data_IF_182531564304
#
_entry.id   IF_182531564304
#
_cell.length_a   1.000
_cell.length_b   1.000
_cell.length_c   1.000
_cell.angle_alpha   90.00
_cell.angle_beta   90.00
_cell.angle_gamma   90.00
#
_symmetry.space_group_name_H-M   'P 1'
#
loop_
_entity.id
_entity.type
_entity.pdbx_description
1 polymer ?
#
# COMPACT_ATOMS: atom_id res chain seq x y z
N UNK A 1 -30.85 -0.25 -3.24
CA UNK A 1 -30.04 -0.55 -4.51
C UNK A 1 -28.51 -0.69 -3.39
N UNK A 2 -28.06 -2.26 -2.35
CA UNK A 2 -26.49 -1.44 -1.92
C UNK A 2 -26.19 -3.21 -1.54
N UNK A 3 -26.36 -3.95 -2.72
CA UNK A 3 -25.69 -5.64 -2.42
C UNK A 3 -24.53 -5.38 -3.26
N UNK A 4 -23.63 -4.79 -3.03
CA UNK A 4 -22.24 -5.58 -3.32
C UNK A 4 -21.14 -4.43 -2.40
N UNK A 5 -21.24 -4.94 -0.78
CA UNK A 5 -20.25 -4.28 -0.11
C UNK A 5 -19.27 -5.65 -0.02
N UNK A 6 -19.62 -6.71 -0.06
CA UNK A 6 -18.89 -8.13 0.39
C UNK A 6 -17.89 -8.25 -0.74
N UNK A 7 -18.16 -8.21 -2.24
CA UNK A 7 -17.26 -8.70 -3.04
C UNK A 7 -16.05 -8.11 -3.11
N UNK A 8 -16.26 -6.41 -2.79
CA UNK A 8 -14.88 -5.89 -3.07
C UNK A 8 -14.10 -6.08 -2.12
N UNK A 9 -14.15 -6.11 -0.68
CA UNK A 9 -13.65 -6.66 0.57
C UNK A 9 -12.77 -8.12 0.39
N UNK A 10 -13.30 -9.28 -0.28
CA UNK A 10 -12.80 -10.26 -1.09
C UNK A 10 -11.59 -10.19 -2.18
N UNK A 11 -11.36 -8.81 -2.63
CA UNK A 11 -10.57 -8.93 -3.30
C UNK A 11 -8.88 -8.19 -3.15
N UNK A 12 -9.25 -7.33 -1.61
CA UNK A 12 -7.89 -6.72 -0.97
C UNK A 12 -7.27 -7.18 -0.05
N UNK A 13 -6.12 -7.84 -0.82
CA UNK A 13 -4.95 -8.60 -0.08
C UNK A 13 -3.95 -7.64 0.55
N UNK A 14 -3.02 -8.40 1.64
CA UNK A 14 -2.17 -7.38 2.29
C UNK A 14 -0.59 -7.70 1.60
N UNK A 15 -0.45 -6.68 1.09
CA UNK A 15 0.45 -6.82 0.15
C UNK A 15 2.31 -5.88 1.28
N UNK A 16 2.87 -6.47 0.67
CA UNK A 16 4.21 -5.75 1.45
C UNK A 16 5.11 -5.05 -0.13
N UNK A 17 4.44 -3.32 0.43
CA UNK A 17 4.93 -2.88 -1.27
C UNK A 17 6.49 -2.25 -0.68
N UNK A 18 7.81 -2.09 -1.38
CA UNK A 18 8.70 -2.09 -1.44
C UNK A 18 9.33 -0.53 -2.41
N UNK A 19 9.26 0.27 -1.92
CA UNK A 19 9.59 1.55 -2.92
C UNK A 19 11.38 2.12 -2.47
N UNK A 20 11.69 3.04 -3.24
CA UNK A 20 13.10 3.68 -3.27
C UNK A 20 12.50 4.26 -2.00
N UNK A 21 13.83 4.80 -1.09
CA UNK A 21 14.13 5.62 -0.57
C UNK A 21 13.48 7.01 -1.01
N UNK A 22 12.82 8.10 0.31
CA UNK A 22 12.19 9.38 -0.34
C UNK A 22 13.68 10.07 -0.48
N UNK A 23 13.66 10.84 -1.86
CA UNK A 23 14.93 11.93 -2.38
C UNK A 23 15.24 12.90 -1.22
N UNK A 24 14.23 13.67 -0.03
CA UNK A 24 14.81 14.25 1.01
C UNK A 24 14.35 13.71 2.19
N UNK A 25 15.10 13.77 3.33
CA UNK A 25 14.93 13.26 4.26
C UNK A 25 13.64 13.89 5.41
N UNK A 26 13.59 14.98 4.69
CA UNK A 26 12.46 16.33 5.49
C UNK A 26 11.42 15.75 4.90
N UNK A 27 11.29 14.75 3.93
CA UNK A 27 9.36 14.36 3.41
C UNK A 27 9.16 13.57 4.71
N UNK A 28 8.25 13.81 5.16
CA UNK A 28 7.54 12.79 5.88
C UNK A 28 6.67 11.12 5.24
N UNK A 29 7.48 10.66 5.63
CA UNK A 29 7.94 9.16 5.22
C UNK A 29 6.19 9.11 4.79
N UNK A 30 5.25 8.69 6.01
CA UNK A 30 3.90 8.10 5.85
C UNK A 30 3.45 9.24 4.30
N UNK A 31 3.11 10.30 4.25
CA UNK A 31 2.96 11.26 3.22
C UNK A 31 3.72 10.52 1.77
N UNK A 32 4.89 10.61 2.06
CA UNK A 32 5.51 9.28 0.77
C UNK A 32 5.14 8.70 0.13
N UNK A 33 5.01 7.30 1.16
CA UNK A 33 4.33 6.08 1.21
C UNK A 33 2.68 6.20 0.20
N UNK A 34 1.73 7.42 0.55
CA UNK A 34 0.36 7.42 0.41
C UNK A 34 0.61 7.96 -1.39
N UNK A 35 1.79 8.46 -1.41
CA UNK A 35 1.78 8.92 -3.51
C UNK A 35 1.91 7.10 -3.79
N UNK A 36 2.13 5.93 -3.40
CA UNK A 36 2.27 5.12 -4.33
C UNK A 36 0.65 4.76 -4.06
N UNK A 37 -0.09 4.75 -3.17
CA UNK A 37 -1.95 4.56 -3.16
C UNK A 37 -3.06 4.77 -3.83
N UNK A 38 -3.55 3.92 -4.40
CA UNK A 38 -4.33 4.47 -5.41
C UNK A 38 -5.50 5.21 -4.43
N UNK A 39 -5.67 6.75 -5.22
CA UNK A 39 -6.52 7.78 -5.63
C UNK A 39 -8.14 7.42 -5.41
N UNK A 40 -8.47 6.21 -4.41
CA UNK A 40 -9.75 6.09 -4.28
C UNK A 40 -10.40 6.69 -3.21
N UNK A 41 -11.76 7.49 -3.46
CA UNK A 41 -12.37 8.39 -2.70
C UNK A 41 -12.43 8.55 -1.42
N UNK A 42 -11.58 7.40 -0.39
CA UNK A 42 -12.34 7.87 0.97
C UNK A 42 -11.23 7.00 1.82
N UNK A 43 -10.42 6.15 1.93
CA UNK A 43 -9.47 5.57 2.95
C UNK A 43 -7.94 5.37 2.33
N UNK A 44 -7.64 6.72 1.56
CA UNK A 44 -6.13 6.37 1.34
C UNK A 44 -4.91 6.36 2.73
N UNK A 45 -5.21 6.57 3.93
CA UNK A 45 -4.83 6.13 5.01
C UNK A 45 -4.77 5.02 5.96
N UNK A 46 -6.38 4.51 5.47
CA UNK A 46 -6.82 3.33 6.40
C UNK A 46 -6.40 2.04 5.72
N UNK A 47 -6.05 2.30 4.55
CA UNK A 47 -5.30 0.71 3.99
C UNK A 47 -4.33 0.69 4.20
N UNK A 48 -2.86 1.41 4.91
CA UNK A 48 -2.31 1.55 5.35
C UNK A 48 -1.94 0.64 6.75
N UNK A 49 -2.01 -0.57 6.95
CA UNK A 49 -1.33 -1.66 8.24
C UNK A 49 -0.38 -1.47 8.24
N UNK A 50 0.65 -1.15 8.15
CA UNK A 50 2.38 -0.94 8.78
C UNK A 50 2.81 -0.39 7.44
N UNK A 51 3.93 0.74 8.16
CA UNK A 51 4.95 1.18 7.60
C UNK A 51 6.43 0.81 7.98
N UNK A 52 7.31 -0.02 7.13
CA UNK A 52 8.78 -0.30 7.37
C UNK A 52 9.63 0.97 6.95
N UNK A 53 10.61 1.17 7.71
CA UNK A 53 11.53 2.47 7.37
C UNK A 53 12.92 1.81 7.89
N UNK A 54 12.95 0.94 8.76
CA UNK A 54 14.51 0.60 8.79
C UNK A 54 15.21 -0.31 8.49
N UNK A 55 14.94 -1.00 8.01
CA UNK A 55 15.81 -2.71 7.16
C UNK A 55 15.45 -2.05 5.32
N UNK A 56 13.90 -1.32 4.92
CA UNK A 56 13.98 -1.07 3.63
C UNK A 56 13.04 0.09 3.73
N UNK A 57 12.89 0.79 2.93
CA UNK A 57 12.02 2.02 2.74
C UNK A 57 10.34 0.93 1.39
N UNK A 58 9.41 1.40 2.61
CA UNK A 58 7.85 0.13 2.39
C UNK A 58 7.00 -0.01 3.01
N UNK A 59 5.55 -0.39 2.82
CA UNK A 59 4.63 -0.22 3.38
C UNK A 59 3.95 -1.52 3.08
N UNK A 60 3.24 -2.08 4.50
CA UNK A 60 2.03 -2.97 3.78
C UNK A 60 0.91 -2.53 4.00
N UNK A 61 -0.15 -2.69 2.96
CA UNK A 61 -1.51 -1.80 2.59
C UNK A 61 -2.33 -3.57 1.88
N UNK A 62 -3.58 -2.74 2.11
CA UNK A 62 -4.47 -3.62 1.58
C UNK A 62 -4.57 -3.07 0.02
N UNK A 63 -4.33 -4.55 -0.72
CA UNK A 63 -4.48 -3.97 -2.30
C UNK A 63 -5.17 -4.54 -3.07
N UNK A 64 -6.03 -4.39 -4.39
CA UNK A 64 -5.96 -5.66 -5.85
C UNK A 64 -5.02 -5.68 -6.20
N UNK A 65 -4.79 -6.61 -7.21
CA UNK A 65 -4.05 -7.02 -7.64
C UNK A 65 -3.61 -6.07 -8.92
N UNK A 66 -5.09 -5.28 -9.29
CA UNK A 66 -5.16 -4.21 -10.62
C UNK A 66 -4.51 -3.08 -9.98
N UNK A 67 -4.47 -2.50 -8.49
CA UNK A 67 -3.91 -1.38 -7.68
C UNK A 67 -2.50 -1.96 -7.91
N UNK A 68 -1.82 -2.79 -7.73
CA UNK A 68 -0.55 -3.55 -7.75
C UNK A 68 0.04 -2.87 -8.58
N UNK A 69 -0.80 -3.46 -10.33
CA UNK A 69 -0.38 -3.57 -11.30
C UNK A 69 -0.42 -2.13 -11.68
N UNK A 70 -1.46 -0.94 -11.30
CA UNK A 70 -1.12 0.81 -11.26
C UNK A 70 0.16 0.96 -10.43
N UNK A 71 0.61 0.33 -9.47
CA UNK A 71 2.03 1.06 -8.72
C UNK A 71 2.83 0.58 -9.31
N UNK A 72 3.25 -0.16 -10.30
CA UNK A 72 4.18 -0.31 -10.93
C UNK A 72 4.86 0.75 -11.94
N UNK A 73 4.46 1.98 -12.27
CA UNK A 73 4.45 2.56 -12.80
C UNK A 73 4.77 3.74 -12.13
N UNK A 74 4.40 3.91 -11.22
CA UNK A 74 4.61 5.15 -10.66
C UNK A 74 6.40 4.77 -9.93
N UNK A 75 7.28 6.27 -10.29
CA UNK A 75 8.39 6.19 -10.12
C UNK A 75 8.96 5.95 -8.53
N UNK A 76 9.71 4.80 -8.21
CA UNK A 76 10.30 4.78 -7.14
C UNK A 76 9.53 3.35 -6.54
N UNK A 77 8.98 2.55 -7.59
CA UNK A 77 8.14 1.54 -6.85
C UNK A 77 9.26 0.38 -6.98
N UNK A 78 9.50 -0.63 -6.10
CA UNK A 78 10.18 -1.86 -6.51
C UNK A 78 9.90 -2.96 -6.61
N UNK A 79 8.48 -3.65 -5.62
CA UNK A 79 8.31 -4.69 -5.61
C UNK A 79 6.99 -4.50 -4.11
N UNK A 80 5.92 -5.77 -4.84
CA UNK A 80 4.57 -5.88 -4.08
C UNK A 80 4.68 -6.75 -3.94
N UNK A 81 4.32 -8.21 -2.94
CA UNK A 81 4.40 -9.15 -2.90
C UNK A 81 3.31 -9.34 -1.60
N UNK A 82 2.59 -10.86 -1.70
CA UNK A 82 1.34 -11.08 -1.00
C UNK A 82 1.95 -11.47 0.13
N UNK A 83 1.43 -10.84 1.48
CA UNK A 83 2.28 -10.92 2.49
C UNK A 83 1.32 -11.46 3.54
N UNK A 84 0.57 -12.75 4.42
CA UNK A 84 0.07 -13.40 5.33
C UNK A 84 0.50 -12.78 6.44
N UNK A 85 1.79 -12.33 7.01
CA UNK A 85 2.50 -11.73 7.87
C UNK A 85 1.66 -10.38 8.38
N UNK A 86 1.72 -9.69 7.45
CA UNK A 86 1.39 -8.17 7.49
C UNK A 86 0.02 -7.92 8.35
N UNK A 87 -0.86 -9.22 7.64
CA UNK A 87 -2.06 -9.39 9.05
C UNK A 87 -1.88 -9.63 10.56
N UNK A 88 -0.95 -10.06 10.78
CA UNK A 88 -0.54 -10.45 12.13
C UNK A 88 0.18 -9.35 12.84
N UNK A 89 0.40 -8.22 12.39
CA UNK A 89 1.51 -7.25 12.78
C UNK A 89 0.16 -6.42 13.14
N UNK A 90 -0.53 -6.63 14.03
CA UNK A 90 -1.42 -5.66 14.22
C UNK A 90 -1.67 -5.08 15.82
#
# INVERSE_FOLDING_TARGET
MAVMPLLLVCILLPYIVRVDPPPSSSDDLFSYYQRFLPKTTADEESRIIHAYDIIFKGFAARLSPEEVKAMEKIPGFISAEVSVVAYLAR
#
